data_IF_415401692441
#
_entry.id   IF_415401692441
#
_cell.length_a   1.000
_cell.length_b   1.000
_cell.length_c   1.000
_cell.angle_alpha   90.00
_cell.angle_beta   90.00
_cell.angle_gamma   90.00
#
_symmetry.space_group_name_H-M   'P 1'
#
loop_
_entity.id
_entity.type
_entity.pdbx_description
1 polymer ?
#
# COMPACT_ATOMS: atom_id res chain seq x y z
N UNK A 1 -5.88 -25.47 -10.29
CA UNK A 1 -4.69 -25.07 -10.16
C UNK A 1 -4.71 -23.47 -9.98
N UNK A 2 -4.63 -23.06 -8.63
CA UNK A 2 -4.81 -21.23 -8.40
C UNK A 2 -3.33 -20.67 -9.34
N UNK A 3 -3.98 -20.15 -10.42
CA UNK A 3 -3.04 -19.30 -11.13
C UNK A 3 -2.40 -18.13 -9.72
N UNK A 4 -1.06 -17.96 -9.81
CA UNK A 4 -0.65 -16.83 -9.12
C UNK A 4 -0.57 -15.63 -9.78
N UNK A 5 -1.15 -14.34 -9.18
CA UNK A 5 -1.46 -12.89 -10.00
C UNK A 5 -0.26 -13.02 -10.62
N UNK A 6 1.22 -13.24 -11.01
CA UNK A 6 2.10 -13.22 -11.62
C UNK A 6 1.90 -14.14 -13.14
N UNK A 7 1.55 -14.79 -12.53
CA UNK A 7 1.52 -16.19 -14.22
C UNK A 7 0.24 -15.07 -14.50
N UNK A 8 -0.90 -14.47 -14.53
CA UNK A 8 -1.94 -13.87 -15.20
C UNK A 8 -1.04 -13.02 -16.11
N UNK A 9 -0.50 -12.62 -14.96
CA UNK A 9 0.04 -11.18 -15.63
C UNK A 9 1.19 -11.52 -16.69
N UNK A 10 1.91 -12.41 -16.67
CA UNK A 10 2.97 -13.06 -17.52
C UNK A 10 2.11 -13.91 -18.70
N UNK A 11 0.81 -14.04 -18.78
CA UNK A 11 0.03 -14.84 -20.02
C UNK A 11 -0.17 -13.47 -20.91
N UNK A 12 -1.16 -12.47 -20.11
CA UNK A 12 -0.70 -11.35 -21.12
C UNK A 12 0.38 -10.60 -21.24
N UNK A 13 1.19 -10.20 -20.98
CA UNK A 13 2.66 -9.87 -21.19
C UNK A 13 3.84 -10.24 -20.77
N UNK A 14 4.28 -11.80 -21.71
CA UNK A 14 5.24 -12.34 -21.69
C UNK A 14 6.44 -11.79 -21.27
N UNK A 15 7.11 -10.45 -21.52
CA UNK A 15 7.84 -9.49 -21.72
C UNK A 15 7.65 -7.97 -21.23
N UNK A 16 8.47 -7.32 -20.13
CA UNK A 16 8.70 -6.16 -20.24
C UNK A 16 8.31 -5.49 -21.71
N UNK A 17 7.65 -3.73 -21.58
CA UNK A 17 8.24 -3.10 -20.38
C UNK A 17 6.77 -2.99 -19.41
N UNK A 18 6.15 -3.29 -18.04
CA UNK A 18 5.60 -3.59 -17.71
C UNK A 18 5.14 -1.58 -16.74
N UNK A 19 4.36 -1.61 -16.69
CA UNK A 19 3.48 -0.21 -15.82
C UNK A 19 2.42 -0.91 -14.63
N UNK A 20 2.82 -0.75 -13.51
CA UNK A 20 2.08 -1.07 -12.56
C UNK A 20 2.06 -0.23 -11.19
N UNK A 21 0.65 -0.56 -11.04
CA UNK A 21 -0.09 0.37 -9.82
C UNK A 21 -0.60 -0.42 -8.41
N UNK A 22 -0.92 0.24 -7.51
CA UNK A 22 -2.02 -0.24 -6.19
C UNK A 22 -2.38 0.87 -5.90
N UNK A 23 -3.56 0.29 -5.14
CA UNK A 23 -4.07 1.17 -4.00
C UNK A 23 -3.95 0.76 -2.60
N UNK A 24 -4.10 1.49 -1.85
CA UNK A 24 -3.87 1.63 -0.42
C UNK A 24 -3.00 0.83 -0.05
N UNK A 25 -3.47 -0.37 0.43
CA UNK A 25 -2.21 -1.59 1.43
C UNK A 25 -1.85 -2.69 0.42
N UNK A 26 -2.43 -2.85 -0.85
CA UNK A 26 -1.77 -3.14 -2.05
C UNK A 26 -0.78 -2.62 -2.29
N UNK A 27 -0.14 -1.65 -1.97
CA UNK A 27 1.44 -1.32 -2.21
C UNK A 27 2.64 -1.95 -1.53
N UNK A 28 2.70 -3.10 -0.56
CA UNK A 28 3.68 -3.94 -0.48
C UNK A 28 3.29 -4.84 -1.79
N UNK A 29 2.30 -5.51 -2.17
CA UNK A 29 2.18 -6.52 -3.19
C UNK A 29 2.77 -6.09 -3.99
N UNK A 30 2.55 -4.71 -4.23
CA UNK A 30 3.35 -4.16 -5.66
C UNK A 30 4.87 -4.07 -5.72
N UNK A 31 5.55 -3.74 -4.36
CA UNK A 31 6.35 -3.56 -4.29
C UNK A 31 7.68 -4.77 -4.87
N UNK A 32 7.09 -5.86 -3.56
CA UNK A 32 7.15 -7.34 -3.87
C UNK A 32 7.21 -7.94 -5.42
N UNK A 33 6.24 -7.46 -5.69
CA UNK A 33 5.97 -7.59 -7.87
C UNK A 33 6.86 -6.84 -8.62
N UNK A 34 7.54 -5.47 -8.27
CA UNK A 34 8.31 -4.68 -8.82
C UNK A 34 9.61 -5.70 -8.90
N UNK A 35 9.59 -5.81 -7.13
CA UNK A 35 11.09 -6.47 -7.33
C UNK A 35 10.87 -8.00 -7.96
N UNK A 36 10.54 -8.70 -7.78
CA UNK A 36 10.46 -10.22 -8.39
C UNK A 36 10.30 -9.80 -10.00
N UNK A 37 10.19 -8.62 -10.84
CA UNK A 37 10.05 -8.74 -12.54
C UNK A 37 11.63 -8.36 -12.48
N UNK A 38 12.39 -7.34 -11.59
CA UNK A 38 13.18 -7.02 -11.69
C UNK A 38 14.63 -7.96 -11.98
N UNK A 39 14.16 -8.62 -10.72
CA UNK A 39 15.33 -10.11 -10.31
C UNK A 39 15.19 -11.22 -11.37
N UNK A 40 14.04 -10.83 -12.13
CA UNK A 40 13.80 -11.95 -13.19
C UNK A 40 14.42 -11.57 -14.25
N UNK A 41 14.92 -10.22 -14.71
CA UNK A 41 15.37 -9.95 -15.65
C UNK A 41 14.26 -9.31 -17.09
N UNK A 42 12.85 -8.80 -15.97
CA UNK A 42 12.13 -7.76 -16.86
C UNK A 42 12.54 -6.41 -16.54
N UNK A 43 12.06 -5.63 -17.31
CA UNK A 43 11.85 -3.86 -17.28
C UNK A 43 10.79 -3.77 -16.49
N UNK A 44 10.39 -2.79 -15.52
CA UNK A 44 9.36 -2.39 -15.31
C UNK A 44 9.48 -0.70 -15.18
N UNK A 45 8.81 -0.11 -16.03
CA UNK A 45 9.07 1.28 -16.60
C UNK A 45 8.39 2.10 -15.60
N UNK A 46 7.60 2.12 -14.73
CA UNK A 46 6.72 2.67 -13.69
C UNK A 46 5.86 1.88 -12.90
N UNK A 47 5.97 2.10 -11.64
CA UNK A 47 5.60 2.20 -10.67
C UNK A 47 4.57 3.03 -9.74
N UNK A 48 3.36 2.94 -9.81
CA UNK A 48 2.64 3.95 -9.05
C UNK A 48 1.97 2.91 -7.56
N UNK A 49 2.69 3.95 -6.42
CA UNK A 49 0.97 3.54 -5.26
C UNK A 49 0.51 5.08 -4.99
N UNK A 50 -0.91 4.16 -4.83
CA UNK A 50 -1.93 5.17 -4.50
C UNK A 50 -2.60 5.21 -3.00
N UNK A 51 -1.59 6.17 -2.48
CA UNK A 51 -2.66 6.61 -1.07
C UNK A 51 -2.27 5.51 0.15
N UNK A 52 -0.95 4.98 -0.33
CA UNK A 52 -0.23 4.25 0.68
C UNK A 52 0.93 3.37 0.31
N UNK A 53 1.73 3.39 1.37
CA UNK A 53 3.23 3.16 1.09
C UNK A 53 3.86 1.86 2.42
N UNK A 54 4.63 0.57 1.91
CA UNK A 54 5.11 -0.14 2.80
C UNK A 54 5.76 0.75 4.60
N UNK A 55 6.18 1.75 4.29
CA UNK A 55 6.74 2.47 5.72
C UNK A 55 5.59 2.72 6.44
N UNK A 56 4.65 3.16 6.12
CA UNK A 56 3.33 3.20 7.11
C UNK A 56 2.57 1.91 8.01
N UNK A 57 2.47 0.75 7.39
CA UNK A 57 2.18 -0.08 8.18
C UNK A 57 3.63 -0.88 9.00
N UNK A 58 5.36 -0.39 8.90
CA UNK A 58 5.93 -0.52 9.92
C UNK A 58 5.45 0.61 11.05
N UNK A 59 5.18 1.80 10.55
CA UNK A 59 4.74 3.05 11.55
C UNK A 59 4.01 2.11 12.60
N UNK A 60 2.57 1.79 12.04
CA UNK A 60 1.84 1.66 12.82
C UNK A 60 1.69 0.37 13.60
N UNK A 61 2.78 -0.53 12.77
CA UNK A 61 3.52 -2.13 14.20
C UNK A 61 4.17 -1.82 14.86
N UNK A 62 5.31 -0.03 14.86
CA UNK A 62 6.21 0.23 15.77
C UNK A 62 4.71 0.79 16.88
N UNK A 63 4.17 1.57 16.70
CA UNK A 63 3.02 2.24 17.20
C UNK A 63 2.39 1.40 18.23
N UNK A 64 2.11 -0.02 17.54
CA UNK A 64 0.95 -1.36 18.76
C UNK A 64 2.32 -2.21 19.72
N UNK A 65 3.69 -1.26 19.20
CA UNK A 65 4.87 -1.76 20.32
C UNK A 65 5.60 -3.66 19.64
N UNK A 66 5.23 -3.62 18.23
CA UNK A 66 5.64 -4.51 17.15
C UNK A 66 5.02 -6.02 17.89
N UNK A 67 4.01 -5.94 17.44
CA UNK A 67 2.98 -7.37 18.68
C UNK A 67 3.67 -8.41 17.74
N UNK A 68 3.44 -9.62 18.21
CA UNK A 68 4.44 -11.04 17.96
C UNK A 68 2.83 -11.45 16.64
N UNK A 69 3.00 -11.51 15.57
CA UNK A 69 2.16 -12.02 14.44
C UNK A 69 1.70 -13.33 14.65
N UNK A 70 2.53 -14.08 14.84
CA UNK A 70 2.38 -15.57 15.49
C UNK A 70 1.49 -15.74 16.65
N UNK A 71 1.21 -14.80 17.26
CA UNK A 71 0.11 -15.02 18.54
C UNK A 71 -1.47 -14.66 17.70
N UNK A 72 -2.30 -15.48 17.78
CA UNK A 72 -3.31 -15.39 17.05
C UNK A 72 -4.52 -14.33 18.04
N UNK A 73 -3.86 -13.74 19.00
CA UNK A 73 -4.58 -12.98 19.70
C UNK A 73 -4.17 -11.74 19.63
N UNK A 74 -2.55 -11.17 19.18
CA UNK A 74 -1.86 -9.80 19.01
C UNK A 74 -2.82 -10.05 17.34
N UNK A 75 -2.73 -10.66 16.49
CA UNK A 75 -3.53 -10.79 15.18
C UNK A 75 -4.68 -10.26 14.90
N UNK A 76 -5.32 -10.87 15.68
CA UNK A 76 -6.82 -10.38 15.41
C UNK A 76 -6.76 -8.66 16.36
N UNK A 77 -5.78 -8.41 17.48
CA UNK A 77 -5.63 -7.29 17.97
C UNK A 77 -5.74 -5.79 16.62
N UNK A 78 -4.66 -6.75 15.64
CA UNK A 78 -3.84 -5.94 14.83
C UNK A 78 -5.28 -5.49 13.59
N UNK A 79 -5.90 -6.76 13.30
CA UNK A 79 -7.24 -6.79 12.27
C UNK A 79 -8.39 -5.39 13.16
N UNK A 80 -8.67 -5.80 14.64
CA UNK A 80 -9.68 -4.85 15.14
C UNK A 80 -9.01 -3.42 14.52
N UNK A 81 -7.43 -3.17 15.15
CA UNK A 81 -6.75 -2.15 14.29
C UNK A 81 -7.26 -1.26 13.17
N UNK A 82 -6.97 -2.48 12.35
CA UNK A 82 -6.92 -1.99 10.89
C UNK A 82 -8.42 -1.44 10.68
N UNK A 83 -9.47 -2.30 11.02
CA UNK A 83 -10.81 -2.56 10.85
C UNK A 83 -11.43 -1.36 11.32
N UNK A 84 -11.07 -0.47 12.31
CA UNK A 84 -11.08 0.56 13.40
C UNK A 84 -10.58 1.37 11.84
N UNK A 85 -9.38 1.56 11.58
CA UNK A 85 -8.88 2.15 10.55
C UNK A 85 -9.41 2.61 9.45
N UNK A 86 -10.14 1.41 9.35
CA UNK A 86 -10.43 1.29 7.48
C UNK A 86 -12.26 1.89 8.05
N UNK A 87 -12.71 1.78 8.65
CA UNK A 87 -14.01 2.66 9.39
C UNK A 87 -13.72 4.13 9.37
N UNK A 88 -12.80 4.41 10.10
CA UNK A 88 -12.38 5.57 10.34
C UNK A 88 -12.11 6.82 9.16
N UNK A 89 -11.68 5.74 8.04
CA UNK A 89 -11.47 6.73 6.63
C UNK A 89 -12.40 6.68 5.97
N UNK A 90 -13.49 5.58 5.49
CA UNK A 90 -14.68 5.39 5.29
C UNK A 90 -15.63 6.43 5.82
N UNK A 91 -15.78 6.37 7.28
CA UNK A 91 -16.62 7.50 7.86
C UNK A 91 -16.65 8.88 7.61
N UNK A 92 -15.12 9.87 7.39
CA UNK A 92 -15.01 10.55 6.39
C UNK A 92 -15.75 10.41 4.77
N UNK A 93 -15.34 9.64 4.48
CA UNK A 93 -15.43 9.60 2.61
C UNK A 93 -16.74 9.58 2.32
N UNK A 94 -18.04 9.87 3.25
CA UNK A 94 -19.55 10.02 3.46
C UNK A 94 -20.22 8.72 2.77
N UNK A 95 -19.31 7.78 2.64
CA UNK A 95 -19.90 6.28 1.47
C UNK A 95 -20.54 5.30 2.75
N UNK A 96 -21.49 5.35 3.62
CA UNK A 96 -21.78 4.87 4.34
C UNK A 96 -22.39 3.21 4.57
N UNK A 97 -22.83 3.30 3.38
CA UNK A 97 -23.31 2.03 2.73
C UNK A 97 -22.51 0.92 2.00
N UNK A 98 -21.14 1.68 1.32
CA UNK A 98 -20.52 0.95 0.87
C UNK A 98 -19.47 0.15 2.27
N UNK A 99 -19.32 1.30 3.12
CA UNK A 99 -18.76 0.95 4.18
C UNK A 99 -19.56 -0.53 4.77
N UNK A 100 -21.04 -0.62 4.83
CA UNK A 100 -21.09 -2.04 5.85
C UNK A 100 -20.69 -3.11 5.04
N UNK A 101 -20.72 -3.63 3.11
CA UNK A 101 -20.73 -4.46 3.07
C UNK A 101 -18.91 -4.97 2.43
N UNK A 102 -18.42 -3.35 2.61
CA UNK A 102 -16.62 -3.78 2.14
C UNK A 102 -16.13 -4.99 3.90
N UNK A 103 -16.63 -3.81 5.01
CA UNK A 103 -16.79 -4.48 6.03
C UNK A 103 -16.70 -6.01 6.47
N UNK A 104 -18.14 -6.62 5.85
CA UNK A 104 -18.40 -7.75 5.96
C UNK A 104 -17.47 -8.68 5.48
N UNK A 105 -17.10 -8.30 4.15
CA UNK A 105 -16.49 -8.91 3.01
C UNK A 105 -14.47 -9.62 3.48
N UNK A 106 -14.52 -8.05 3.94
CA UNK A 106 -12.81 -8.38 4.81
C UNK A 106 -12.47 -8.95 6.07
N UNK A 107 -14.11 -9.49 6.59
CA UNK A 107 -14.04 -9.94 8.11
C UNK A 107 -14.11 -11.65 7.47
N UNK A 108 -15.36 -11.87 6.37
CA UNK A 108 -15.38 -13.18 5.73
C UNK A 108 -13.59 -13.53 5.21
N UNK A 109 -12.66 -12.68 4.64
CA UNK A 109 -12.10 -12.84 3.79
C UNK A 109 -10.81 -13.38 5.06
N UNK A 110 -11.35 -13.07 6.06
CA UNK A 110 -10.47 -12.57 7.07
C UNK A 110 -10.32 -14.27 7.91
N UNK A 111 -11.05 -15.04 7.90
CA UNK A 111 -11.32 -16.77 8.16
C UNK A 111 -10.65 -17.51 7.46
N UNK A 112 -10.14 -17.15 6.31
CA UNK A 112 -9.56 -17.97 5.52
C UNK A 112 -7.46 -18.08 5.48
N UNK A 113 -7.04 -17.32 6.19
CA UNK A 113 -5.94 -16.97 5.49
C UNK A 113 -4.65 -17.04 7.06
N UNK A 114 -3.78 -17.78 7.16
CA UNK A 114 -2.39 -17.64 7.68
C UNK A 114 -1.41 -18.54 7.39
N UNK A 115 -0.07 -17.02 7.06
CA UNK A 115 1.46 -17.85 7.35
C UNK A 115 2.05 -16.66 7.17
N UNK A 116 3.61 -17.58 8.11
CA UNK A 116 4.62 -16.82 8.75
C UNK A 116 5.55 -15.94 8.08
N UNK A 117 5.40 -14.91 9.29
CA UNK A 117 7.14 -14.43 9.67
C UNK A 117 7.49 -12.72 10.13
N UNK A 118 8.50 -12.58 10.65
CA UNK A 118 9.25 -11.54 11.61
C UNK A 118 8.64 -10.22 11.92
N UNK A 119 9.08 -9.53 12.81
CA UNK A 119 9.59 -8.06 13.38
C UNK A 119 9.56 -6.59 12.12
N UNK A 120 8.53 -5.89 12.30
CA UNK A 120 8.53 -4.90 11.53
C UNK A 120 10.09 -4.24 11.81
N UNK A 121 10.97 -3.89 11.09
CA UNK A 121 12.03 -3.00 10.64
C UNK A 121 12.12 -2.01 9.55
N UNK A 122 12.41 -0.52 10.22
CA UNK A 122 12.04 0.06 9.16
C UNK A 122 13.08 0.55 8.41
N UNK A 123 14.43 0.68 8.88
CA UNK A 123 15.60 0.13 8.44
C UNK A 123 16.21 -0.80 7.22
N UNK A 124 15.53 -1.93 7.57
CA UNK A 124 15.23 -3.23 6.53
C UNK A 124 14.35 -2.94 5.74
N UNK A 125 13.14 -1.95 5.58
CA UNK A 125 12.48 -1.82 4.79
C UNK A 125 13.04 -1.05 3.67
N UNK A 126 13.24 0.29 4.34
CA UNK A 126 14.70 1.06 3.74
C UNK A 126 15.49 0.54 2.93
N UNK A 127 16.68 -0.23 3.29
CA UNK A 127 17.63 -0.96 2.90
C UNK A 127 17.10 -1.87 1.80
N UNK A 128 15.71 -2.69 1.76
CA UNK A 128 15.27 -3.14 0.55
C UNK A 128 14.74 -2.53 -0.38
N UNK A 129 14.10 -1.17 -0.11
CA UNK A 129 13.76 -0.45 -0.96
C UNK A 129 14.69 0.23 -1.56
N UNK A 130 15.83 0.45 -1.57
CA UNK A 130 16.76 1.25 -2.24
C UNK A 130 17.23 0.49 -3.34
N UNK A 131 17.16 -1.07 -3.13
CA UNK A 131 17.21 -1.96 -4.17
C UNK A 131 16.50 -1.98 -5.59
N UNK A 132 15.23 -1.15 -5.62
CA UNK A 132 14.47 -1.49 -6.63
C UNK A 132 14.71 -0.24 -7.50
N UNK A 133 14.50 -0.87 -8.70
CA UNK A 133 15.14 0.45 -10.01
C UNK A 133 14.19 0.73 -10.70
N UNK A 134 12.87 0.58 -10.59
CA UNK A 134 11.91 0.98 -11.60
C UNK A 134 11.62 1.92 -10.52
N UNK A 135 11.51 3.18 -11.14
CA UNK A 135 10.73 4.39 -11.11
C UNK A 135 9.39 4.33 -10.05
N UNK A 136 9.75 4.93 -9.21
CA UNK A 136 8.50 4.71 -8.21
C UNK A 136 7.85 6.30 -8.33
N UNK A 137 6.48 6.30 -8.09
CA UNK A 137 5.54 7.11 -7.74
C UNK A 137 4.58 7.29 -7.05
N UNK A 138 4.83 8.00 -5.85
CA UNK A 138 3.58 7.99 -4.42
C UNK A 138 2.81 9.03 -4.89
N UNK A 139 1.47 8.56 -4.84
CA UNK A 139 0.22 9.55 -5.03
C UNK A 139 -0.21 9.84 -3.12
N UNK A 140 -0.20 10.45 -2.57
CA UNK A 140 -0.45 10.89 -1.31
C UNK A 140 -1.80 11.55 -1.29
N UNK A 141 -3.09 11.00 -1.25
CA UNK A 141 -4.33 12.38 -0.91
C UNK A 141 -3.92 12.89 0.54
N UNK A 142 -4.58 14.45 0.29
CA UNK A 142 -4.35 15.11 1.81
C UNK A 142 -5.39 14.75 2.81
N UNK A 143 -6.41 13.87 2.88
CA UNK A 143 -7.52 13.40 3.62
C UNK A 143 -7.78 12.22 4.02
N UNK A 144 -6.86 11.22 2.59
CA UNK A 144 -6.90 9.61 2.80
C UNK A 144 -6.02 9.28 4.40
N UNK A 145 -4.53 8.21 3.42
CA UNK A 145 -4.13 7.47 4.47
C UNK A 145 -3.19 7.99 5.64
N UNK A 146 -2.97 9.35 5.14
CA UNK A 146 -2.44 10.15 6.31
C UNK A 146 -2.89 10.91 7.76
N UNK A 147 -4.69 10.63 7.27
CA UNK A 147 -5.61 10.15 8.22
C UNK A 147 -5.63 9.44 9.45
N UNK A 148 -4.88 8.29 9.11
CA UNK A 148 -4.96 7.43 10.22
C UNK A 148 -3.25 7.43 10.94
N UNK A 149 -2.63 8.55 10.64
CA UNK A 149 -1.55 9.18 11.88
C UNK A 149 -1.84 10.08 12.61
N UNK A 150 -1.69 9.76 13.60
CA UNK A 150 -1.65 10.79 14.35
C UNK A 150 -1.52 12.23 14.44
N UNK A 151 -2.47 13.29 15.40
CA UNK A 151 -2.01 14.53 14.45
C UNK A 151 -0.61 14.84 14.86
N UNK A 152 -0.01 14.36 16.08
CA UNK A 152 1.59 15.12 16.43
C UNK A 152 2.67 14.49 15.29
N UNK A 153 2.44 13.41 14.38
CA UNK A 153 3.27 12.35 13.69
C UNK A 153 3.26 12.37 12.17
N UNK A 154 2.27 13.45 11.57
CA UNK A 154 1.57 14.17 10.70
C UNK A 154 2.68 14.44 9.55
N UNK A 155 3.17 15.64 10.26
CA UNK A 155 4.14 16.31 9.81
C UNK A 155 5.58 15.32 9.08
N UNK A 156 6.02 14.74 10.01
CA UNK A 156 7.03 13.79 9.76
C UNK A 156 6.95 12.52 8.80
N UNK A 157 5.63 12.04 9.08
CA UNK A 157 4.82 10.87 8.44
C UNK A 157 4.10 12.20 6.63
N UNK A 158 4.31 13.01 6.39
CA UNK A 158 3.41 13.48 5.69
C UNK A 158 3.10 13.29 4.05
N UNK A 159 4.90 12.60 3.90
CA UNK A 159 4.78 11.57 2.50
C UNK A 159 4.39 10.46 2.75
N UNK A 160 3.82 9.60 3.89
CA UNK A 160 3.66 8.22 3.97
C UNK A 160 5.56 7.74 4.69
N UNK A 161 6.20 8.52 4.73
CA UNK A 161 7.76 8.04 5.08
C UNK A 161 8.49 7.51 3.64
N UNK A 162 7.49 8.30 2.37
CA UNK A 162 8.40 7.65 1.04
C UNK A 162 10.06 8.04 0.88
N UNK A 163 10.21 9.42 1.25
CA UNK A 163 11.30 10.01 0.88
C UNK A 163 12.66 9.38 1.82
N UNK A 164 12.02 8.80 3.00
CA UNK A 164 13.31 8.15 4.19
C UNK A 164 13.40 6.56 3.45
N UNK A 165 12.75 6.14 2.69
CA UNK A 165 12.72 4.75 1.63
C UNK A 165 13.46 5.20 0.36
N UNK A 166 12.93 5.97 -0.01
CA UNK A 166 13.43 6.11 -1.35
C UNK A 166 13.17 7.32 -1.70
N UNK A 167 14.51 8.46 -1.77
CA UNK A 167 14.75 9.67 -1.39
C UNK A 167 14.44 10.63 -3.31
N UNK A 168 14.53 9.58 -3.91
CA UNK A 168 14.35 10.08 -5.48
C UNK A 168 13.48 9.40 -5.89
N UNK A 169 12.29 9.02 -5.27
CA UNK A 169 10.89 8.60 -5.44
C UNK A 169 10.16 10.20 -5.96
N UNK A 170 9.01 9.87 -6.85
CA UNK A 170 8.11 10.94 -7.01
C UNK A 170 6.86 11.05 -5.88
N UNK A 171 6.86 12.06 -5.39
CA UNK A 171 5.80 12.31 -4.40
C UNK A 171 4.73 13.06 -4.96
N UNK A 172 3.61 12.57 -5.34
CA UNK A 172 2.73 13.74 -5.89
C UNK A 172 1.54 14.20 -4.69
N UNK A 173 1.02 15.33 -4.68
CA UNK A 173 -0.15 15.51 -3.54
C UNK A 173 -1.39 15.90 -4.23
N UNK A 174 -2.37 15.03 -4.15
CA UNK A 174 -3.66 15.78 -4.20
C UNK A 174 -4.79 15.47 -3.47
N UNK A 175 -5.80 16.78 -3.95
CA UNK A 175 -6.68 16.67 -3.39
C UNK A 175 -7.96 15.72 -2.75
N UNK A 176 -8.36 15.70 -1.94
CA UNK A 176 -9.49 14.57 -1.81
C UNK A 176 -9.17 13.47 -0.46
N UNK A 177 -9.70 12.19 -0.64
CA UNK A 177 -10.10 11.44 0.72
C UNK A 177 -9.20 9.95 0.22
N UNK A 178 -9.10 9.45 0.76
CA UNK A 178 -8.85 8.09 0.74
C UNK A 178 -9.35 7.06 -0.92
N UNK A 179 -11.14 7.33 -0.75
CA UNK A 179 -11.56 6.36 -1.38
C UNK A 179 -12.12 6.99 -2.86
N UNK A 180 -12.30 8.36 -2.59
CA UNK A 180 -12.68 9.60 -3.88
C UNK A 180 -11.27 9.85 -4.83
N UNK A 181 -9.92 9.75 -4.58
CA UNK A 181 -9.08 10.02 -5.31
C UNK A 181 -9.06 9.75 -7.04
N UNK A 182 -9.95 8.70 -7.29
CA UNK A 182 -10.21 7.85 -9.01
C UNK A 182 -11.35 9.09 -9.51
N UNK A 183 -11.52 9.67 -9.21
CA UNK A 183 -12.07 11.07 -9.66
C UNK A 183 -11.62 12.14 -10.48
N UNK A 184 -10.46 12.37 -9.88
CA UNK A 184 -9.24 13.35 -10.20
C UNK A 184 -8.92 12.48 -11.84
N UNK A 185 -8.84 13.65 -12.76
CA UNK A 185 -8.30 13.51 -13.90
C UNK A 185 -6.78 13.92 -14.07
N UNK A 186 -5.85 14.40 -13.37
CA UNK A 186 -4.61 14.38 -13.17
C UNK A 186 -4.19 13.33 -12.93
N UNK A 187 -4.72 12.39 -11.67
CA UNK A 187 -4.68 11.31 -11.20
C UNK A 187 -4.49 10.18 -12.78
N UNK A 188 -5.60 10.09 -13.00
CA UNK A 188 -6.96 9.07 -14.84
C UNK A 188 -5.18 9.49 -15.92
N UNK A 189 -4.55 11.08 -15.77
CA UNK A 189 -3.91 11.28 -17.06
C UNK A 189 -2.36 10.29 -16.53
N UNK A 190 -1.51 10.63 -15.35
CA UNK A 190 -1.28 10.23 -15.02
C UNK A 190 -1.05 8.00 -15.05
N UNK A 191 -1.75 7.92 -14.65
CA UNK A 191 -1.92 6.22 -14.75
C UNK A 191 -2.30 5.59 -16.25
N UNK A 192 -2.52 6.30 -17.46
CA UNK A 192 -2.80 6.36 -18.60
C UNK A 192 -1.42 6.32 -19.46
N UNK A 193 -1.02 7.42 -19.33
CA UNK A 193 0.00 8.11 -19.75
C UNK A 193 1.67 7.94 -19.46
N UNK A 194 1.46 7.71 -18.11
CA UNK A 194 2.70 8.15 -17.32
C UNK A 194 3.20 9.34 -16.92
N UNK A 195 4.56 8.89 -16.20
CA UNK A 195 4.66 10.31 -16.26
C UNK A 195 6.16 11.26 -17.30
#
# INVERSE_FOLDING_TARGET
MTATRRNIIKVEQLHGPYRLASYSATSILLTVLVKLFEDNGDTVLQAVMRDGFPATFIYSANKAGNPDPRNPDNTKAILDGGIKTISGLMEKDGNRESLQRTRKQLLDAWDGMYEKDSKASIELLERWMRTVKAPITVVVTHEGSIGSIPKEDREEWADLGVKRCLPDAKVVFVSGEHYEFLTDEGIIGLLQEGY
#
